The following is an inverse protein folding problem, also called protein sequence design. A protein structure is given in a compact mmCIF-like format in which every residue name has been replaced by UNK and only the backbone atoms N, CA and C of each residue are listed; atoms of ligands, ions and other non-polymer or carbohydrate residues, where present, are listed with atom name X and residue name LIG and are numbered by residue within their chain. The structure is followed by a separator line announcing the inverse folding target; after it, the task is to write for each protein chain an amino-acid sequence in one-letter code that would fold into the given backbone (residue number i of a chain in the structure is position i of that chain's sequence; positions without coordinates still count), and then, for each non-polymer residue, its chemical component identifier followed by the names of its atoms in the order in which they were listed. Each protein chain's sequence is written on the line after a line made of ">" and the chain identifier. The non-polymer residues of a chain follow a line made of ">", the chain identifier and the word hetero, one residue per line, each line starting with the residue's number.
data_IF_692365682097
#
_entry.id   IF_692365682097
#
_cell.length_a   1.000
_cell.length_b   1.000
_cell.length_c   1.000
_cell.angle_alpha   90.00
_cell.angle_beta   90.00
_cell.angle_gamma   90.00
#
_symmetry.space_group_name_H-M   'P 1'
#
loop_
_entity.id
_entity.type
_entity.pdbx_description
1 polymer ?
#
# COMPACT_ATOMS: atom_id res chain seq x y z
N UNK A 1 -37.52 12.15 -34.23
CA UNK A 1 -35.73 11.86 -33.71
C UNK A 1 -35.86 12.32 -32.22
N UNK A 2 -36.18 11.67 -31.27
CA UNK A 2 -35.85 12.31 -29.70
C UNK A 2 -35.75 10.94 -28.45
N UNK A 3 -35.51 9.99 -28.91
CA UNK A 3 -35.62 8.76 -28.37
C UNK A 3 -33.52 8.58 -28.05
N UNK A 4 -33.16 8.65 -29.10
CA UNK A 4 -31.49 7.99 -29.52
C UNK A 4 -30.94 8.89 -28.41
N UNK A 5 -30.67 10.33 -27.98
CA UNK A 5 -30.51 11.06 -26.77
C UNK A 5 -29.90 10.50 -25.60
N UNK A 6 -31.09 10.34 -25.23
CA UNK A 6 -31.48 9.27 -23.62
C UNK A 6 -30.20 8.09 -23.46
N UNK A 7 -30.13 7.33 -24.79
CA UNK A 7 -29.35 5.52 -23.98
C UNK A 7 -27.70 6.24 -23.78
N UNK A 8 -27.42 7.37 -24.29
CA UNK A 8 -25.85 7.51 -24.62
C UNK A 8 -25.53 8.21 -23.53
N UNK A 9 -26.31 9.05 -22.67
CA UNK A 9 -26.13 9.29 -21.07
C UNK A 9 -25.81 8.35 -20.06
N UNK A 10 -26.28 7.01 -20.37
CA UNK A 10 -26.76 6.09 -19.61
C UNK A 10 -25.25 4.94 -19.35
N UNK A 11 -24.17 5.34 -20.25
CA UNK A 11 -23.44 4.55 -20.76
C UNK A 11 -22.27 4.95 -20.35
N UNK A 12 -21.90 6.45 -20.10
CA UNK A 12 -20.82 7.30 -19.34
C UNK A 12 -21.00 7.48 -17.74
N UNK A 13 -22.10 6.99 -17.64
CA UNK A 13 -22.11 6.89 -16.10
C UNK A 13 -21.47 5.66 -15.41
N UNK A 14 -21.98 4.49 -16.10
CA UNK A 14 -21.36 3.25 -15.60
C UNK A 14 -19.94 3.07 -15.74
N UNK A 15 -19.23 3.77 -16.78
CA UNK A 15 -17.76 3.54 -17.23
C UNK A 15 -16.68 4.64 -16.12
N UNK A 16 -17.69 5.77 -15.54
CA UNK A 16 -16.76 6.32 -14.42
C UNK A 16 -16.56 5.98 -13.07
N UNK A 17 -17.68 4.80 -13.05
CA UNK A 17 -17.14 4.05 -11.41
C UNK A 17 -16.18 2.97 -11.65
N UNK A 18 -15.71 3.04 -12.61
CA UNK A 18 -15.03 1.69 -12.68
C UNK A 18 -12.82 2.11 -12.74
N UNK A 19 -13.22 3.48 -12.58
CA UNK A 19 -11.89 4.13 -12.52
C UNK A 19 -11.51 4.43 -10.83
N UNK A 20 -12.05 4.01 -10.06
CA UNK A 20 -11.45 3.66 -8.68
C UNK A 20 -10.15 2.64 -8.50
N UNK A 21 -9.28 2.51 -9.59
CA UNK A 21 -7.88 1.82 -9.30
C UNK A 21 -8.12 2.14 -8.20
N UNK A 22 -7.93 1.25 -7.41
CA UNK A 22 -6.94 0.74 -6.04
C UNK A 22 -5.70 1.69 -6.06
N UNK A 23 -5.39 2.49 -6.01
CA UNK A 23 -4.54 3.16 -4.97
C UNK A 23 -4.55 2.61 -3.84
N UNK A 24 -4.01 1.86 -3.32
CA UNK A 24 -3.31 1.36 -2.32
C UNK A 24 -3.02 2.54 -1.46
N UNK A 25 -3.55 3.04 -0.66
CA UNK A 25 -2.71 4.09 -0.35
C UNK A 25 -1.39 3.95 -0.22
N UNK A 26 -0.64 5.14 -0.62
CA UNK A 26 0.96 5.36 -0.46
C UNK A 26 1.42 5.43 1.00
N UNK A 27 1.38 4.28 1.91
CA UNK A 27 1.28 4.37 3.05
C UNK A 27 2.59 5.00 3.50
N UNK A 28 2.99 5.74 3.78
CA UNK A 28 4.03 6.92 4.03
C UNK A 28 4.85 5.36 4.94
N UNK A 29 5.85 5.54 4.61
CA UNK A 29 6.53 3.80 5.37
C UNK A 29 6.90 4.49 6.19
N UNK A 30 6.70 3.78 7.79
CA UNK A 30 7.40 4.52 9.27
C UNK A 30 8.29 3.67 9.73
N UNK A 31 9.04 4.49 10.59
CA UNK A 31 9.59 3.71 11.56
C UNK A 31 9.06 2.81 12.20
N UNK A 32 8.61 1.57 12.44
CA UNK A 32 8.30 0.67 13.37
C UNK A 32 9.25 0.18 14.59
N UNK A 33 10.36 -0.28 14.32
CA UNK A 33 11.31 -0.80 14.85
C UNK A 33 12.94 -0.41 14.71
N UNK A 34 13.48 -0.89 16.09
CA UNK A 34 15.14 -0.08 15.59
C UNK A 34 15.97 -1.56 16.38
N UNK A 35 17.16 -2.16 15.51
CA UNK A 35 17.76 -3.19 15.89
C UNK A 35 19.17 -2.55 15.71
N UNK A 36 19.55 -3.67 16.90
CA UNK A 36 21.51 -3.84 16.32
C UNK A 36 21.59 -4.87 15.02
N UNK A 37 21.19 -6.01 15.03
CA UNK A 37 21.75 -6.74 14.12
C UNK A 37 20.17 -7.01 13.06
N UNK A 38 20.71 -6.95 11.46
CA UNK A 38 20.17 -6.88 10.14
C UNK A 38 19.25 -8.36 10.24
N UNK A 39 19.44 -9.75 11.25
CA UNK A 39 18.65 -10.39 11.17
C UNK A 39 17.87 -10.46 11.86
N UNK A 40 17.83 -9.30 13.15
CA UNK A 40 16.77 -8.93 14.02
C UNK A 40 15.80 -8.31 13.43
N UNK A 41 16.40 -7.03 12.09
CA UNK A 41 15.64 -6.17 11.72
C UNK A 41 14.33 -7.37 10.82
N UNK A 42 15.31 -8.25 9.48
CA UNK A 42 14.49 -8.89 8.94
C UNK A 42 13.53 -10.04 9.55
N UNK A 43 13.80 -10.56 10.19
CA UNK A 43 13.22 -11.44 11.42
C UNK A 43 11.83 -10.84 11.87
N UNK A 44 11.79 -9.70 12.53
CA UNK A 44 10.45 -8.84 13.13
C UNK A 44 9.53 -8.41 11.96
N UNK A 45 10.69 -8.04 10.74
CA UNK A 45 9.85 -7.87 9.38
C UNK A 45 8.80 -8.85 8.88
N UNK A 46 9.49 -9.98 8.63
CA UNK A 46 8.56 -11.20 8.30
C UNK A 46 7.59 -11.44 9.59
N UNK A 47 7.95 -11.86 10.40
CA UNK A 47 6.95 -12.02 11.66
C UNK A 47 5.60 -10.88 11.70
N UNK A 48 5.62 -9.83 11.17
CA UNK A 48 4.84 -8.36 11.18
C UNK A 48 4.18 -9.00 9.65
N UNK A 49 4.63 -9.22 9.10
CA UNK A 49 3.74 -9.61 7.22
C UNK A 49 2.91 -10.68 7.70
N UNK A 50 3.31 -11.84 8.50
CA UNK A 50 2.72 -13.11 9.13
C UNK A 50 1.77 -12.68 9.75
N UNK A 51 2.14 -11.70 10.78
CA UNK A 51 0.80 -11.48 11.77
C UNK A 51 -0.23 -10.13 10.88
N UNK A 52 0.02 -10.32 9.75
CA UNK A 52 -1.02 -8.97 9.45
C UNK A 52 -0.68 -7.51 9.61
N UNK A 53 0.24 -7.32 10.49
CA UNK A 53 0.82 -5.61 10.76
C UNK A 53 0.88 -4.98 9.42
N UNK A 54 1.80 -5.42 8.42
CA UNK A 54 1.91 -4.23 7.41
C UNK A 54 1.91 -5.48 6.30
N UNK A 55 1.67 -5.05 5.04
CA UNK A 55 1.94 -5.64 3.80
C UNK A 55 3.29 -6.09 2.97
N UNK A 56 4.58 -4.80 3.35
CA UNK A 56 5.61 -4.89 3.56
C UNK A 56 6.61 -3.96 4.73
N UNK A 57 7.70 -4.47 3.84
CA UNK A 57 9.18 -3.58 5.13
C UNK A 57 9.92 -3.32 4.21
N UNK A 58 10.78 -2.58 4.73
CA UNK A 58 12.15 -2.37 4.51
C UNK A 58 12.95 -2.44 5.91
N UNK A 59 14.44 -3.17 5.70
CA UNK A 59 15.56 -2.59 6.82
C UNK A 59 16.30 -1.78 6.01
N UNK A 60 17.04 -0.54 6.94
CA UNK A 60 17.61 0.31 6.47
C UNK A 60 18.56 0.66 7.73
N UNK A 61 20.10 0.50 7.35
CA UNK A 61 21.27 1.01 7.45
C UNK A 61 21.11 2.32 8.60
N UNK A 62 20.90 2.90 9.67
CA UNK A 62 21.35 4.37 9.79
C UNK A 62 22.40 4.91 10.95
N UNK A 63 22.56 5.51 11.20
CA UNK A 63 23.15 5.80 12.49
C UNK A 63 23.46 4.27 13.35
N UNK A 64 24.42 3.40 12.64
CA UNK A 64 24.94 2.23 13.36
C UNK A 64 23.81 1.44 14.00
N UNK A 65 22.52 1.24 13.35
CA UNK A 65 21.60 0.67 13.63
C UNK A 65 20.96 0.51 12.53
N UNK A 66 19.96 -0.58 12.60
CA UNK A 66 18.84 -1.29 11.69
C UNK A 66 17.41 -0.95 11.86
N UNK A 67 17.24 0.42 11.02
CA UNK A 67 15.81 0.48 11.00
C UNK A 67 15.00 -0.18 10.15
N UNK A 68 13.37 -0.52 11.01
CA UNK A 68 12.42 -1.06 10.09
C UNK A 68 11.48 0.33 9.84
N UNK A 69 11.42 0.13 8.61
CA UNK A 69 9.98 0.86 8.05
C UNK A 69 9.11 -0.28 7.77
N UNK A 70 7.92 0.03 7.78
CA UNK A 70 6.63 -0.42 7.40
C UNK A 70 5.61 0.29 7.43
#
# INVERSE_FOLDING_TARGET
>A
MRKVRALLVSAAVATGVLLSMTAAPAQAESIRYVYYLQSDCYNGGNLGIQWGWWTSFRCSYENDRWYLYA
#
